data_IF_596637342925
#
_entry.id   IF_596637342925
#
_cell.length_a   1.000
_cell.length_b   1.000
_cell.length_c   1.000
_cell.angle_alpha   90.00
_cell.angle_beta   90.00
_cell.angle_gamma   90.00
#
_symmetry.space_group_name_H-M   'P 1'
#
loop_
_entity.id
_entity.type
_entity.pdbx_description
1 polymer ?
#
# COMPACT_ATOMS: atom_id res chain seq x y z
N UNK A 1 -33.98 4.81 -4.30
CA UNK A 1 -32.46 5.17 -3.88
C UNK A 1 -31.35 4.76 -3.76
N UNK A 2 -30.82 3.85 -3.93
CA UNK A 2 -30.32 2.88 -3.20
C UNK A 2 -28.99 3.82 -2.42
N UNK A 3 -28.72 3.90 -1.52
CA UNK A 3 -27.62 4.16 -0.33
C UNK A 3 -26.55 3.93 -0.94
N UNK A 4 -25.56 4.19 -1.41
CA UNK A 4 -24.60 3.57 -2.19
C UNK A 4 -23.72 3.82 -0.84
N UNK A 5 -23.78 2.51 -0.14
CA UNK A 5 -22.61 2.12 1.25
C UNK A 5 -21.51 2.63 0.50
N UNK A 6 -20.72 3.58 0.48
CA UNK A 6 -19.25 4.26 0.36
C UNK A 6 -18.82 3.32 1.48
N UNK A 7 -17.54 2.34 1.21
CA UNK A 7 -17.04 2.06 1.88
C UNK A 7 -15.61 3.09 1.90
N UNK A 8 -15.36 3.25 3.11
CA UNK A 8 -14.21 3.95 3.39
C UNK A 8 -13.01 3.34 3.52
N UNK A 9 -12.15 3.37 2.37
CA UNK A 9 -10.67 2.60 2.19
C UNK A 9 -9.78 3.56 3.33
N UNK A 10 -9.70 2.79 4.37
CA UNK A 10 -8.42 3.41 5.51
C UNK A 10 -7.76 3.88 4.99
N UNK A 11 -7.11 5.55 5.39
CA UNK A 11 -5.76 5.85 4.80
C UNK A 11 -4.70 5.17 5.01
N UNK A 12 -4.43 4.36 5.57
CA UNK A 12 -2.86 3.29 5.91
C UNK A 12 -3.05 2.59 4.47
N UNK A 13 -4.12 1.67 4.30
CA UNK A 13 -3.99 1.51 2.76
C UNK A 13 -3.65 2.19 2.04
N UNK A 14 -4.02 2.86 1.31
CA UNK A 14 -3.51 4.52 0.67
C UNK A 14 -2.07 4.69 1.09
N UNK A 15 -1.38 4.83 2.48
CA UNK A 15 0.16 5.02 2.64
C UNK A 15 0.53 3.94 2.43
N UNK A 16 0.35 2.71 2.85
CA UNK A 16 0.68 1.04 2.74
C UNK A 16 0.91 1.21 0.91
N UNK A 17 0.12 1.26 0.10
CA UNK A 17 0.08 1.20 -1.17
C UNK A 17 1.06 1.86 -1.73
N UNK A 18 1.26 3.81 -1.40
CA UNK A 18 1.81 4.68 -1.61
C UNK A 18 3.34 4.30 -1.48
N UNK A 19 3.54 3.61 -0.62
CA UNK A 19 4.91 3.46 0.33
C UNK A 19 5.88 2.24 -0.84
N UNK A 20 4.74 1.17 -0.89
CA UNK A 20 5.18 -0.39 -2.06
C UNK A 20 5.23 0.78 -3.22
N UNK A 21 4.52 1.27 -3.72
CA UNK A 21 4.61 2.24 -5.45
C UNK A 21 6.12 2.87 -5.59
N UNK A 22 6.60 4.15 -4.73
CA UNK A 22 7.24 5.06 -4.26
C UNK A 22 8.80 4.20 -3.98
N UNK A 23 8.51 2.79 -3.29
CA UNK A 23 9.85 1.80 -3.39
C UNK A 23 10.22 1.21 -4.38
N UNK A 24 9.24 0.94 -5.31
CA UNK A 24 9.54 0.13 -6.64
C UNK A 24 9.35 1.28 -7.73
N UNK A 25 9.24 2.43 -7.97
CA UNK A 25 8.93 3.14 -8.90
C UNK A 25 10.43 3.58 -9.73
N UNK A 26 11.82 4.06 -8.73
CA UNK A 26 12.88 4.44 -9.01
C UNK A 26 13.97 3.48 -9.70
N UNK A 27 13.42 1.77 -9.45
CA UNK A 27 14.14 1.03 -10.04
C UNK A 27 13.26 0.46 -11.31
N UNK A 28 11.78 0.87 -11.67
CA UNK A 28 11.42 0.91 -12.66
C UNK A 28 11.70 1.69 -13.61
N UNK A 29 11.62 2.95 -13.33
CA UNK A 29 12.34 3.91 -14.17
C UNK A 29 13.50 3.82 -14.78
N UNK A 30 14.46 3.62 -13.81
CA UNK A 30 16.06 3.16 -14.00
C UNK A 30 15.98 2.21 -14.89
N UNK A 31 14.84 0.90 -15.01
CA UNK A 31 15.24 0.28 -15.70
C UNK A 31 14.47 0.44 -17.12
N UNK A 32 13.70 1.54 -17.36
CA UNK A 32 12.78 1.80 -18.42
C UNK A 32 13.72 3.04 -19.24
N UNK A 33 14.11 3.84 -18.58
CA UNK A 33 15.26 4.83 -19.13
C UNK A 33 16.40 4.90 -18.72
N UNK A 34 17.04 4.55 -17.52
CA UNK A 34 18.43 4.48 -17.23
C UNK A 34 19.32 4.10 -18.47
N UNK A 35 20.85 4.52 -17.55
CA UNK A 35 22.14 4.46 -18.69
C UNK A 35 22.02 2.88 -18.45
N UNK A 36 22.35 2.05 -19.87
CA UNK A 36 22.62 0.58 -19.61
C UNK A 36 24.10 0.09 -18.83
N UNK A 37 24.51 0.99 -18.71
CA UNK A 37 26.19 0.79 -17.51
C UNK A 37 26.67 1.37 -16.22
N UNK A 38 24.92 2.13 -15.80
CA UNK A 38 24.80 2.48 -14.64
C UNK A 38 24.95 1.56 -13.72
N UNK A 39 24.68 1.74 -12.27
CA UNK A 39 24.66 1.06 -11.29
C UNK A 39 23.54 0.82 -10.24
N UNK A 40 22.47 0.35 -10.59
CA UNK A 40 21.47 0.08 -10.07
C UNK A 40 20.85 -0.58 -8.31
N UNK A 41 22.41 -0.58 -7.91
CA UNK A 41 22.15 -0.91 -6.84
C UNK A 41 21.70 -0.58 -5.39
N UNK A 42 21.86 0.71 -5.62
CA UNK A 42 21.22 1.73 -5.07
C UNK A 42 19.55 2.00 -4.98
N UNK A 43 19.24 1.78 -5.92
CA UNK A 43 17.82 1.27 -6.15
C UNK A 43 17.06 -0.03 -5.88
N UNK A 44 18.12 -1.20 -6.76
CA UNK A 44 17.51 -2.61 -5.49
C UNK A 44 17.44 -2.62 -3.97
N UNK A 45 18.47 -2.17 -3.31
CA UNK A 45 18.34 -1.69 -1.98
C UNK A 45 17.30 -1.12 -1.40
N UNK A 46 16.80 0.24 -2.15
CA UNK A 46 15.43 0.94 -1.80
C UNK A 46 14.27 0.25 -1.84
N UNK A 47 14.33 -0.59 -3.16
CA UNK A 47 12.82 -1.54 -3.48
C UNK A 47 12.82 -2.18 -1.95
N UNK A 48 14.44 -3.01 -1.62
CA UNK A 48 14.02 -4.48 -0.58
C UNK A 48 14.03 -4.05 0.03
N UNK A 49 13.89 -2.59 0.96
CA UNK A 49 13.72 -2.08 1.56
C UNK A 49 12.16 -1.70 2.08
N UNK A 50 11.86 -0.92 0.97
CA UNK A 50 10.45 -0.35 0.85
C UNK A 50 9.45 -1.65 0.38
N UNK A 51 9.36 -2.72 0.06
CA UNK A 51 8.56 -3.91 -0.68
C UNK A 51 8.06 -4.79 1.10
N UNK A 52 8.82 -4.78 1.87
CA UNK A 52 8.74 -5.46 3.55
C UNK A 52 7.84 -4.16 4.15
N UNK A 53 8.39 -2.78 4.02
CA UNK A 53 7.57 -1.83 5.04
C UNK A 53 6.20 -1.73 4.11
N UNK A 54 6.24 -1.37 3.02
CA UNK A 54 5.21 -1.30 2.43
C UNK A 54 4.21 -2.06 2.76
N UNK A 55 4.16 -3.79 1.95
CA UNK A 55 3.50 -4.79 2.78
C UNK A 55 2.64 -4.86 4.25
N UNK A 56 4.04 -4.66 5.05
CA UNK A 56 3.41 -4.47 6.64
C UNK A 56 2.15 -3.42 6.84
N UNK A 57 2.77 -2.27 6.67
CA UNK A 57 1.67 -0.65 6.40
C UNK A 57 0.37 -1.26 5.54
N UNK A 58 0.39 -1.69 4.59
CA UNK A 58 -0.97 -2.52 3.62
C UNK A 58 -1.55 -3.55 4.56
N UNK A 59 -0.92 -4.21 5.48
CA UNK A 59 -1.99 -5.37 6.07
C UNK A 59 -2.28 -4.54 7.32
N UNK A 60 -1.41 -3.96 7.64
CA UNK A 60 -2.04 -3.64 9.06
C UNK A 60 -3.41 -2.75 8.54
N UNK A 61 -3.39 -1.72 7.33
CA UNK A 61 -4.21 -1.09 7.04
C UNK A 61 -5.64 -2.37 6.75
N UNK A 62 -5.71 -3.37 5.97
CA UNK A 62 -6.39 -3.84 5.34
C UNK A 62 -6.98 -4.50 6.68
N UNK A 63 -6.12 -5.34 8.04
CA UNK A 63 -6.89 -5.59 9.00
C UNK A 63 -7.75 -4.85 9.70
N UNK A 64 -7.29 -3.81 10.28
CA UNK A 64 -7.82 -2.48 10.23
C UNK A 64 -8.91 -2.09 9.75
N UNK A 65 -9.04 -1.85 8.21
CA UNK A 65 -10.63 -1.96 7.69
C UNK A 65 -11.26 -2.98 7.85
N UNK A 66 -10.67 -4.06 8.11
CA UNK A 66 -11.66 -5.36 7.77
C UNK A 66 -12.29 -5.08 9.45
N UNK A 67 -11.39 -5.40 10.14
CA UNK A 67 -11.80 -5.56 11.91
C UNK A 67 -12.92 -4.27 11.57
N UNK A 68 -12.88 -2.82 11.40
CA UNK A 68 -13.90 -1.74 11.55
C UNK A 68 -14.88 -2.26 11.25
N UNK A 69 -15.37 -3.24 10.08
CA UNK A 69 -16.35 -3.75 9.19
C UNK A 69 -17.30 -4.81 10.12
N UNK A 70 -16.16 -5.64 10.86
CA UNK A 70 -16.66 -6.54 11.37
C UNK A 70 -17.74 -6.23 12.85
N UNK A 71 -16.52 -5.15 13.37
CA UNK A 71 -17.30 -4.28 14.41
C UNK A 71 -18.45 -3.75 14.33
N UNK A 72 -18.32 -3.04 12.91
CA UNK A 72 -19.62 -2.23 12.57
C UNK A 72 -21.20 -2.95 12.34
N UNK A 73 -21.23 -4.10 11.58
CA UNK A 73 -21.96 -5.52 11.76
C UNK A 73 -22.24 -6.13 13.13
N UNK A 74 -21.16 -6.28 13.75
CA UNK A 74 -21.97 -6.74 15.26
C UNK A 74 -22.40 -5.71 16.56
N UNK A 75 -22.67 -4.12 15.95
CA UNK A 75 -23.19 -3.40 17.19
C UNK A 75 -24.14 -3.17 16.63
N UNK A 76 -25.00 -3.07 15.58
CA UNK A 76 -26.21 -2.75 14.89
C UNK A 76 -27.65 -3.58 15.43
N UNK A 77 -27.65 -4.15 16.51
CA UNK A 77 -28.80 -4.72 17.46
C UNK A 77 -28.97 -3.85 18.71
N UNK A 78 -29.23 -2.70 18.59
CA UNK A 78 -29.93 -2.51 19.84
C UNK A 78 -30.58 -0.85 18.89
#
# INVERSE_FOLDING_TARGET
METQKTWKISKLVWIGAGIFILGFLPIILYSLFGPKDGNPIGLGLLSMISAPIGFLVFLIGAVKTTASVYKKKGGGSR
#
